data_IF_799484705871
#
_entry.id   IF_799484705871
#
_cell.length_a   1.000
_cell.length_b   1.000
_cell.length_c   1.000
_cell.angle_alpha   90.00
_cell.angle_beta   90.00
_cell.angle_gamma   90.00
#
_symmetry.space_group_name_H-M   'P 1'
#
loop_
_entity.id
_entity.type
_entity.pdbx_description
1 polymer ?
#
# COMPACT_ATOMS: atom_id res chain seq x y z
N UNK A 1 10.22 4.18 -16.45
CA UNK A 1 9.62 3.42 -15.77
C UNK A 1 9.00 3.81 -14.49
N UNK A 2 8.21 4.12 -13.98
CA UNK A 2 7.57 4.51 -12.68
C UNK A 2 8.13 3.39 -11.73
N UNK A 3 8.52 3.71 -10.19
CA UNK A 3 8.82 3.23 -9.14
C UNK A 3 8.25 2.09 -8.97
N UNK A 4 7.61 0.86 -8.30
CA UNK A 4 7.05 0.26 -7.88
C UNK A 4 6.42 0.78 -6.64
N UNK A 5 7.53 0.78 -5.94
CA UNK A 5 6.95 1.61 -4.57
C UNK A 5 7.35 3.25 -4.72
N UNK A 6 5.85 4.33 -4.69
CA UNK A 6 6.12 5.87 -5.40
C UNK A 6 5.32 6.64 -4.15
N UNK A 7 6.25 7.14 -3.51
CA UNK A 7 5.38 7.99 -2.52
C UNK A 7 4.40 8.46 -2.98
N UNK A 8 4.55 9.09 -4.03
CA UNK A 8 3.81 10.39 -4.74
C UNK A 8 2.43 9.65 -5.24
N UNK A 9 2.60 8.50 -6.23
CA UNK A 9 1.74 7.39 -6.14
C UNK A 9 0.93 6.86 -5.42
N UNK A 10 1.53 6.98 -4.05
CA UNK A 10 0.30 6.23 -3.39
C UNK A 10 -0.27 6.86 -2.46
N UNK A 11 -0.11 8.18 -2.14
CA UNK A 11 -0.93 9.82 -1.85
C UNK A 11 -1.93 9.77 -2.73
N UNK A 12 -1.39 9.71 -4.18
CA UNK A 12 -2.56 9.81 -5.13
C UNK A 12 -3.59 8.99 -5.47
N UNK A 13 -3.06 7.30 -5.26
CA UNK A 13 -4.07 6.08 -5.31
C UNK A 13 -5.13 6.55 -3.63
N UNK A 14 -4.58 6.96 -3.29
CA UNK A 14 -5.34 7.06 -1.93
C UNK A 14 -6.18 8.56 -1.88
N UNK A 15 -5.89 9.21 -2.72
CA UNK A 15 -6.61 10.46 -3.03
C UNK A 15 -8.16 10.33 -3.84
N UNK A 16 -8.00 9.09 -5.05
CA UNK A 16 -8.76 8.60 -5.55
C UNK A 16 -10.01 8.06 -5.09
N UNK A 17 -9.98 6.87 -3.56
CA UNK A 17 -10.56 6.38 -2.86
C UNK A 17 -11.17 7.19 -1.92
N UNK A 18 -12.64 6.33 -1.78
CA UNK A 18 -13.53 6.89 -0.85
C UNK A 18 -13.15 7.03 0.52
N UNK A 19 -13.18 8.23 0.85
CA UNK A 19 -12.39 8.28 2.17
C UNK A 19 -13.11 7.74 3.64
N UNK A 20 -14.45 7.40 3.38
CA UNK A 20 -15.11 5.92 4.37
C UNK A 20 -14.70 4.52 3.86
N UNK A 21 -14.19 4.33 2.74
CA UNK A 21 -13.99 3.00 2.20
C UNK A 21 -12.80 2.38 3.57
N UNK A 22 -12.93 1.03 3.26
CA UNK A 22 -12.15 0.60 4.04
C UNK A 22 -10.98 -0.47 3.53
N UNK A 23 -10.16 -0.99 4.28
CA UNK A 23 -9.36 -2.17 3.96
C UNK A 23 -8.88 -2.73 4.87
N UNK A 24 -8.66 -4.41 5.19
CA UNK A 24 -8.10 -5.03 5.99
C UNK A 24 -6.74 -5.35 6.43
N UNK A 25 -6.13 -4.60 7.39
CA UNK A 25 -4.77 -4.66 7.01
C UNK A 25 -4.14 -6.04 7.47
N UNK A 26 -4.87 -7.03 8.22
CA UNK A 26 -4.38 -8.35 8.54
C UNK A 26 -4.56 -9.02 7.20
N UNK A 27 -5.31 -8.78 6.38
CA UNK A 27 -5.13 -9.70 4.91
C UNK A 27 -4.46 -9.28 4.05
N UNK A 28 -3.42 -10.03 3.91
CA UNK A 28 -2.52 -9.44 2.92
C UNK A 28 -2.72 -9.60 1.21
N UNK A 29 -3.67 -9.88 1.30
CA UNK A 29 -3.84 -9.96 -0.20
C UNK A 29 -5.47 -8.26 -0.34
N UNK A 30 -5.79 -8.05 0.74
CA UNK A 30 -6.30 -7.04 0.27
C UNK A 30 -6.38 -5.85 1.34
N UNK A 31 -4.81 -5.64 2.21
CA UNK A 31 -4.42 -5.02 2.76
C UNK A 31 -4.40 -3.57 1.86
N UNK A 32 -4.20 -2.33 2.65
CA UNK A 32 -4.00 -1.12 1.79
C UNK A 32 -2.97 -0.92 0.68
N UNK A 33 -1.68 -1.50 1.16
CA UNK A 33 -0.25 -1.48 0.02
C UNK A 33 -1.05 -2.74 -0.77
N UNK A 34 -1.09 -3.92 -0.79
CA UNK A 34 -1.51 -4.71 -1.73
C UNK A 34 -2.69 -4.58 -2.88
N UNK A 35 -3.82 -3.71 -2.10
CA UNK A 35 -4.72 -2.70 -2.85
C UNK A 35 -4.06 -1.42 -3.78
N UNK A 36 -3.28 -1.29 -3.32
CA UNK A 36 -2.54 -0.14 -4.19
C UNK A 36 -1.19 -0.42 -5.53
N UNK A 37 -0.68 -2.36 -4.94
CA UNK A 37 0.34 -2.71 -5.87
C UNK A 37 -0.65 -3.75 -7.20
N UNK A 38 -2.22 -3.31 -6.86
CA UNK A 38 -3.02 -4.06 -7.34
C UNK A 38 -3.32 -2.72 -8.48
N UNK A 39 -3.71 -1.54 -8.08
CA UNK A 39 -4.00 -0.27 -8.70
C UNK A 39 -2.86 -0.09 -9.77
N UNK A 40 -1.43 -0.30 -9.47
CA UNK A 40 -0.04 -0.37 -10.03
C UNK A 40 0.05 -1.62 -11.31
N UNK A 41 -1.12 -2.33 -11.07
CA UNK A 41 -1.24 -3.70 -12.49
C UNK A 41 -0.78 -4.50 -11.78
N UNK A 42 -0.11 -5.01 -10.03
CA UNK A 42 0.33 -6.30 -9.83
C UNK A 42 -0.70 -7.30 -9.23
N UNK A 43 -1.87 -7.11 -10.18
CA UNK A 43 -3.20 -8.05 -9.66
C UNK A 43 -2.83 -9.14 -8.46
N UNK A 44 -1.84 -9.72 -8.15
CA UNK A 44 -1.65 -11.16 -7.66
C UNK A 44 -0.76 -10.49 -6.80
N UNK A 45 -0.69 -9.22 -6.45
CA UNK A 45 0.55 -9.20 -4.78
C UNK A 45 0.35 -9.22 -3.82
N UNK A 46 0.68 -9.73 -2.97
CA UNK A 46 0.32 -9.97 -1.66
C UNK A 46 1.87 -9.29 -0.82
N UNK A 47 1.22 -8.79 0.60
CA UNK A 47 1.61 -8.08 1.32
C UNK A 47 2.05 -8.49 2.19
N UNK A 48 3.16 -8.61 3.29
CA UNK A 48 3.15 -8.26 4.83
C UNK A 48 3.68 -7.89 5.29
N UNK A 49 4.00 -7.45 6.63
CA UNK A 49 4.41 -6.53 7.31
C UNK A 49 5.98 -5.66 7.21
N UNK A 50 6.43 -6.89 6.37
CA UNK A 50 7.95 -6.23 5.75
C UNK A 50 8.20 -6.52 4.29
N UNK A 51 7.47 -7.13 3.65
CA UNK A 51 7.88 -7.35 2.48
C UNK A 51 6.32 -7.88 1.40
N UNK A 52 6.60 -6.93 -0.26
CA UNK A 52 5.84 -7.48 -0.81
C UNK A 52 5.92 -8.73 -1.51
N UNK A 53 5.11 -9.63 -1.83
CA UNK A 53 5.23 -11.13 -3.08
C UNK A 53 4.77 -10.42 -4.46
N UNK A 54 5.51 -10.40 -5.35
CA UNK A 54 4.88 -9.54 -6.73
C UNK A 54 5.40 -10.59 -7.77
N UNK A 55 4.29 -11.52 -8.34
CA UNK A 55 4.22 -12.53 -8.90
C UNK A 55 4.85 -12.50 -10.23
N UNK A 56 5.31 -11.42 -10.76
CA UNK A 56 5.78 -11.12 -11.86
C UNK A 56 7.07 -10.71 -12.30
N UNK A 57 7.54 -10.68 -10.63
CA UNK A 57 8.86 -10.15 -10.60
C UNK A 57 9.97 -12.21 -10.42
N UNK A 58 10.05 -12.82 -11.39
CA UNK A 58 11.08 -14.25 -10.85
C UNK A 58 12.16 -14.27 -9.62
N UNK A 59 11.93 -13.60 -9.14
CA UNK A 59 12.82 -13.10 -7.66
C UNK A 59 12.24 -12.81 -6.23
N UNK A 60 13.43 -12.96 -5.03
CA UNK A 60 12.94 -12.85 -3.83
C UNK A 60 11.94 -11.48 -3.40
N UNK A 61 11.00 -11.50 -2.41
CA UNK A 61 10.21 -10.24 -1.82
C UNK A 61 10.60 -9.45 -1.71
N UNK A 62 10.67 -8.32 -1.77
CA UNK A 62 10.94 -6.83 -1.99
C UNK A 62 10.32 -5.93 -0.53
N UNK A 63 11.44 -6.02 -0.27
CA UNK A 63 11.26 -5.04 1.10
C UNK A 63 10.26 -3.84 0.59
N UNK A 64 9.66 -3.42 1.69
CA UNK A 64 8.97 -2.63 1.72
C UNK A 64 9.36 -1.03 2.31
N UNK A 65 9.26 0.21 1.61
CA UNK A 65 9.89 1.28 1.78
C UNK A 65 9.16 1.19 3.21
N UNK A 66 10.39 2.64 3.86
CA UNK A 66 10.27 2.61 5.63
C UNK A 66 8.27 3.57 5.71
N UNK A 67 8.00 3.33 6.47
CA UNK A 67 6.94 3.95 7.03
C UNK A 67 5.66 3.48 6.30
N UNK A 68 5.62 2.34 5.11
CA UNK A 68 4.52 1.78 4.58
C UNK A 68 3.80 1.11 5.43
N UNK A 69 4.04 0.03 6.15
CA UNK A 69 3.63 -0.74 6.66
C UNK A 69 2.88 -0.07 8.04
N UNK A 70 3.31 1.21 8.73
CA UNK A 70 2.89 1.94 9.19
C UNK A 70 2.02 2.71 9.39
N UNK A 71 1.40 3.52 7.68
CA UNK A 71 0.79 3.70 7.12
C UNK A 71 -0.90 2.61 7.24
N UNK A 72 -0.16 1.86 6.69
CA UNK A 72 -1.57 0.76 6.66
C UNK A 72 -1.79 0.46 8.20
N UNK A 73 -0.95 -0.41 8.76
CA UNK A 73 -1.11 -0.49 10.51
C UNK A 73 -2.32 0.05 11.17
N UNK A 74 -1.93 1.62 11.20
CA UNK A 74 -2.33 2.41 12.53
C UNK A 74 -4.12 2.56 12.14
N UNK A 75 -5.13 2.26 13.27
CA UNK A 75 -6.09 2.47 13.20
C UNK A 75 -6.56 3.99 13.27
N UNK A 76 -7.81 4.27 12.39
CA UNK A 76 -9.23 3.71 11.57
C UNK A 76 -8.57 3.09 10.47
N UNK A 77 -8.52 2.06 9.81
CA UNK A 77 -8.23 1.37 8.77
C UNK A 77 -9.32 1.95 7.58
N UNK A 78 -9.60 3.40 7.25
CA UNK A 78 -10.10 3.90 6.42
C UNK A 78 -9.14 4.31 4.95
N UNK A 79 -9.76 4.62 4.12
CA UNK A 79 -8.58 5.38 3.32
C UNK A 79 -8.35 6.78 3.66
N UNK A 80 -9.17 7.00 3.69
CA UNK A 80 -9.31 8.68 4.84
C UNK A 80 -8.06 9.00 5.65
N UNK A 81 -8.19 8.34 6.85
CA UNK A 81 -6.58 8.07 7.63
C UNK A 81 -6.19 7.82 7.64
N UNK A 82 -5.64 6.81 6.56
CA UNK A 82 -4.34 6.27 5.29
C UNK A 82 -4.07 7.51 4.75
N UNK A 83 -4.52 8.27 4.15
CA UNK A 83 -4.23 9.68 3.47
C UNK A 83 -3.49 10.52 4.05
N UNK A 84 -4.25 10.73 5.25
CA UNK A 84 -3.75 11.52 6.53
C UNK A 84 -1.93 11.22 7.26
N UNK A 85 -2.02 9.69 6.88
CA UNK A 85 -0.85 9.07 7.86
C UNK A 85 -0.11 9.27 6.86
N UNK A 86 -0.52 8.79 5.15
CA UNK A 86 0.52 9.33 4.41
C UNK A 86 1.17 10.50 4.26
N UNK A 87 0.72 11.39 4.59
CA UNK A 87 1.10 13.27 4.12
C UNK A 87 1.85 13.17 5.09
N UNK A 88 1.64 12.88 6.07
CA UNK A 88 2.46 13.09 7.41
C UNK A 88 3.68 13.09 7.35
N UNK A 89 4.03 11.53 6.86
CA UNK A 89 5.34 10.56 6.75
C UNK A 89 5.87 10.45 5.48
N UNK A 90 5.40 10.75 4.32
CA UNK A 90 5.97 10.36 3.14
C UNK A 90 5.96 11.92 2.58
N UNK A 91 7.11 12.29 2.42
CA UNK A 91 7.43 13.49 1.58
C UNK A 91 7.85 13.31 0.23
#
# INVERSE_FOLDING_TARGET
>A
MKPVFDNSSLIDFLTTQEPAGTYDYYDGDVCLVAKYLHYRGFNLASVDTQFAYLPSTLGAPRILPAAWDDIARETPWTFGAALERARKVLK
#
